data_IF_041357760299
#
_entry.id   IF_041357760299
#
_cell.length_a   1.000
_cell.length_b   1.000
_cell.length_c   1.000
_cell.angle_alpha   90.00
_cell.angle_beta   90.00
_cell.angle_gamma   90.00
#
_symmetry.space_group_name_H-M   'P 1'
#
loop_
_entity.id
_entity.type
_entity.pdbx_description
1 polymer ?
#
# COMPACT_ATOMS: atom_id res chain seq x y z
N UNK A 1 -7.01 0.31 12.12
CA UNK A 1 -5.92 0.50 11.07
C UNK A 1 -6.14 2.27 10.72
N UNK A 2 -4.81 2.87 11.39
CA UNK A 2 -4.93 4.38 10.88
C UNK A 2 -4.39 4.32 9.40
N UNK A 3 -5.20 4.77 8.13
CA UNK A 3 -4.59 5.07 7.05
C UNK A 3 -3.56 6.42 6.40
N UNK A 4 -3.87 7.19 7.73
CA UNK A 4 -3.15 8.46 7.75
C UNK A 4 -1.54 8.70 7.69
N UNK A 5 -1.73 7.60 9.38
CA UNK A 5 -0.18 7.67 9.75
C UNK A 5 0.53 6.49 9.78
N UNK A 6 -0.50 5.36 9.50
CA UNK A 6 -0.28 3.63 9.02
C UNK A 6 -0.21 3.59 7.84
N UNK A 7 0.64 2.56 7.58
CA UNK A 7 0.41 1.73 6.20
C UNK A 7 -0.65 0.76 5.84
N UNK A 8 -1.64 0.70 5.29
CA UNK A 8 -2.32 -0.49 4.39
C UNK A 8 -1.93 -1.21 3.34
N UNK A 9 -1.25 -2.15 3.61
CA UNK A 9 -0.59 -3.00 2.62
C UNK A 9 -0.81 -4.43 2.20
N UNK A 10 -0.51 -4.99 1.26
CA UNK A 10 -0.67 -6.71 0.88
C UNK A 10 0.80 -7.03 1.11
N UNK A 11 0.46 -8.36 1.45
CA UNK A 11 1.50 -9.51 1.98
C UNK A 11 1.70 -9.90 0.18
N UNK A 12 2.77 -9.41 -0.16
CA UNK A 12 4.27 -9.58 -2.00
C UNK A 12 4.78 -10.81 -2.08
N UNK A 13 5.13 -11.31 -0.78
CA UNK A 13 6.13 -12.13 -0.40
C UNK A 13 5.62 -13.52 -1.08
N UNK A 14 4.29 -13.86 -1.38
CA UNK A 14 4.31 -14.97 -1.61
C UNK A 14 4.30 -16.22 -0.37
N UNK A 15 4.70 -15.59 1.22
CA UNK A 15 4.99 -16.96 1.84
C UNK A 15 3.91 -16.23 2.78
N UNK A 16 3.32 -17.14 3.79
CA UNK A 16 2.85 -17.43 4.98
C UNK A 16 3.67 -16.28 5.98
N UNK A 17 3.26 -15.21 6.57
CA UNK A 17 3.92 -14.04 7.57
C UNK A 17 2.62 -14.31 8.88
N UNK A 18 3.97 -13.64 10.11
CA UNK A 18 3.06 -13.59 11.03
C UNK A 18 3.23 -12.47 11.26
N UNK A 19 2.07 -11.45 12.02
CA UNK A 19 1.93 -10.07 11.97
C UNK A 19 1.42 -9.85 13.36
N UNK A 20 2.38 -8.92 13.80
CA UNK A 20 1.90 -8.29 15.70
C UNK A 20 0.24 -8.68 15.93
N UNK A 21 -0.21 -8.61 16.64
CA UNK A 21 -1.98 -8.01 16.44
C UNK A 21 -2.51 -7.39 16.95
N UNK A 22 -1.61 -6.28 16.81
CA UNK A 22 -1.49 -4.36 16.62
C UNK A 22 -2.57 -3.92 15.77
N UNK A 23 -2.31 -5.64 14.21
CA UNK A 23 -2.32 -4.78 12.74
C UNK A 23 -3.93 -5.63 12.71
N UNK A 24 -4.76 -5.27 12.16
CA UNK A 24 -5.89 -5.58 11.50
C UNK A 24 -5.33 -6.50 9.83
N UNK A 25 -5.28 -7.80 9.98
CA UNK A 25 -5.45 -8.24 8.66
C UNK A 25 -6.59 -8.67 8.09
N UNK A 26 -6.88 -8.74 6.67
CA UNK A 26 -8.00 -8.87 6.21
C UNK A 26 -7.82 -9.66 4.53
N UNK A 27 -8.72 -10.17 4.57
CA UNK A 27 -8.85 -10.78 2.95
C UNK A 27 -10.10 -10.57 2.38
N UNK A 28 -10.04 -10.06 0.78
CA UNK A 28 -11.15 -9.77 -0.23
C UNK A 28 -11.64 -11.01 -0.05
N UNK A 29 -13.18 -10.89 -0.34
CA UNK A 29 -13.74 -11.97 -0.89
C UNK A 29 -13.83 -12.33 -1.98
N UNK A 30 -13.88 -13.03 -2.69
CA UNK A 30 -14.11 -14.15 -4.39
C UNK A 30 -14.30 -12.98 -5.38
N UNK A 31 -15.28 -12.14 -5.01
CA UNK A 31 -15.82 -11.20 -6.23
C UNK A 31 -14.71 -10.10 -6.23
N UNK A 32 -13.69 -9.88 -5.52
CA UNK A 32 -13.01 -8.89 -5.43
C UNK A 32 -11.44 -9.27 -5.08
N UNK A 33 -10.91 -8.51 -6.39
CA UNK A 33 -9.34 -8.86 -6.27
C UNK A 33 -8.25 -7.84 -5.09
N UNK A 34 -7.32 -8.18 -4.48
CA UNK A 34 -6.50 -7.68 -3.47
C UNK A 34 -5.66 -6.24 -3.71
N UNK A 35 -5.37 -6.56 -4.96
CA UNK A 35 -3.85 -5.65 -5.46
C UNK A 35 -4.68 -4.65 -5.59
N UNK A 36 -6.26 -4.65 -6.50
CA UNK A 36 -7.16 -3.65 -6.54
C UNK A 36 -7.35 -2.69 -4.80
N UNK A 37 -7.79 -3.32 -4.45
CA UNK A 37 -7.83 -2.71 -2.94
C UNK A 37 -6.79 -2.04 -2.29
N UNK A 38 -5.45 -2.61 -3.04
CA UNK A 38 -4.19 -1.99 -1.94
C UNK A 38 -3.89 -0.72 -2.23
N UNK A 39 -4.34 -0.39 -3.78
CA UNK A 39 -4.34 0.28 -4.90
C UNK A 39 -5.40 1.57 -4.13
N UNK A 40 -6.44 1.23 -4.49
CA UNK A 40 -7.35 2.00 -4.10
C UNK A 40 -7.86 2.60 -2.80
N UNK A 41 -7.01 1.73 -1.55
CA UNK A 41 -6.72 2.75 -0.21
C UNK A 41 -6.18 3.54 -0.11
N UNK A 42 -5.22 3.50 -0.96
CA UNK A 42 -4.47 4.87 -1.51
C UNK A 42 -4.60 5.81 -1.68
N UNK A 43 -5.84 5.69 -2.12
CA UNK A 43 -6.18 6.96 -3.27
C UNK A 43 -6.90 8.07 -2.25
N UNK A 44 -6.92 9.32 -2.34
CA UNK A 44 -7.57 10.44 -2.25
C UNK A 44 -8.68 10.11 -1.61
N UNK A 45 -9.82 9.77 -2.42
CA UNK A 45 -11.44 9.24 -2.10
C UNK A 45 -11.18 8.40 -0.87
N UNK A 46 -10.59 7.13 -1.24
CA UNK A 46 -10.65 6.34 0.07
C UNK A 46 -10.05 7.14 1.34
N UNK A 47 -9.35 7.43 1.30
CA UNK A 47 -8.56 8.16 2.42
C UNK A 47 -9.50 9.49 3.09
N UNK A 48 -10.01 10.02 2.58
CA UNK A 48 -11.08 11.02 2.59
C UNK A 48 -12.48 10.24 3.51
N UNK A 49 -13.18 9.09 2.63
CA UNK A 49 -13.47 8.19 2.83
C UNK A 49 -13.65 7.78 4.70
N UNK A 50 -12.44 7.03 4.59
CA UNK A 50 -11.90 6.37 5.69
C UNK A 50 -12.06 7.42 7.04
N UNK A 51 -11.18 8.55 6.80
CA UNK A 51 -11.92 9.89 7.41
C UNK A 51 -13.02 10.51 8.12
N UNK A 52 -13.76 10.47 7.59
CA UNK A 52 -15.62 10.46 7.80
C UNK A 52 -16.13 9.65 8.66
N UNK A 53 -15.37 8.15 8.70
CA UNK A 53 -15.60 7.35 9.97
C UNK A 53 -14.91 6.88 10.96
N UNK A 54 -13.45 7.84 11.03
CA UNK A 54 -12.84 7.84 11.56
C UNK A 54 -13.08 8.11 13.18
N UNK A 55 -12.98 7.22 14.54
CA UNK A 55 -12.87 7.27 15.62
C UNK A 55 -12.12 8.05 16.49
N UNK A 56 -12.37 8.81 17.57
CA UNK A 56 -11.04 9.12 17.97
C UNK A 56 -10.68 11.03 18.45
N UNK A 57 -10.40 11.57 19.74
CA UNK A 57 -10.07 12.69 19.70
C UNK A 57 -8.68 13.48 19.30
N UNK A 58 -7.64 12.68 19.15
CA UNK A 58 -6.63 13.22 18.65
C UNK A 58 -6.21 12.34 17.23
N UNK A 59 -5.72 13.15 16.42
CA UNK A 59 -5.03 13.06 14.94
C UNK A 59 -4.95 11.32 15.08
N UNK A 60 -3.40 11.35 15.86
CA UNK A 60 -2.69 10.45 16.03
C UNK A 60 -3.37 9.38 16.28
N UNK A 61 -4.49 9.01 17.04
CA UNK A 61 -5.26 7.98 17.72
C UNK A 61 -6.55 7.73 16.58
N UNK A 62 -6.81 8.66 16.00
CA UNK A 62 -7.80 7.93 14.85
C UNK A 62 -7.89 6.89 14.01
N UNK A 63 -8.87 6.01 14.32
CA UNK A 63 -8.62 4.50 13.80
C UNK A 63 -10.26 4.19 12.96
N UNK A 64 -10.19 3.78 12.42
CA UNK A 64 -11.41 2.71 11.71
C UNK A 64 -11.74 1.25 11.82
N UNK A 65 -12.41 0.98 12.98
CA UNK A 65 -12.24 -0.57 13.05
C UNK A 65 -12.81 -1.54 11.77
N UNK A 66 -12.48 -2.83 11.82
CA UNK A 66 -12.84 -3.26 10.17
C UNK A 66 -14.37 -3.57 9.97
N UNK A 67 -14.95 -3.52 11.05
CA UNK A 67 -16.29 -3.53 10.95
C UNK A 67 -17.29 -2.59 10.29
N UNK A 68 -16.78 -1.46 10.64
CA UNK A 68 -17.19 0.21 10.39
C UNK A 68 -16.88 -0.01 8.75
N UNK A 69 -15.41 -0.42 8.96
CA UNK A 69 -14.83 -0.33 7.60
C UNK A 69 -15.39 -1.19 6.56
N UNK A 70 -15.57 -2.26 6.61
CA UNK A 70 -16.42 -3.11 5.52
C UNK A 70 -17.69 -2.75 5.41
N UNK A 71 -18.20 -1.52 6.02
CA UNK A 71 -19.62 -1.30 5.87
C UNK A 71 -19.98 0.21 4.95
N UNK A 72 -18.44 0.79 4.62
CA UNK A 72 -18.34 1.92 3.63
C UNK A 72 -18.74 1.47 2.27
N UNK A 73 -19.95 2.15 2.15
CA UNK A 73 -20.33 1.73 0.92
C UNK A 73 -19.85 2.88 -0.45
N UNK A 74 -18.97 1.94 -1.14
CA UNK A 74 -17.98 2.88 -2.14
C UNK A 74 -18.52 1.75 -4.10
N UNK A 75 -18.48 2.73 -4.70
CA UNK A 75 -18.91 2.09 -6.39
C UNK A 75 -17.32 1.20 -5.92
N UNK A 76 -17.25 0.22 -6.46
CA UNK A 76 -16.50 -1.23 -6.86
C UNK A 76 -16.67 -1.58 -8.35
N UNK A 77 -15.50 -1.70 -9.01
CA UNK A 77 -15.99 -1.76 -10.65
C UNK A 77 -16.16 -3.34 -10.83
N UNK A 78 -16.03 -3.97 -12.06
CA UNK A 78 -15.90 -5.27 -12.31
C UNK A 78 -14.93 -5.93 -11.94
N UNK A 79 -14.85 -7.06 -11.41
CA UNK A 79 -13.45 -7.79 -11.26
C UNK A 79 -12.69 -7.67 -11.84
N UNK A 80 -13.00 -8.13 -13.62
CA UNK A 80 -12.12 -7.72 -14.69
C UNK A 80 -11.30 -6.13 -14.15
N UNK A 81 -12.16 -5.55 -14.43
CA UNK A 81 -11.71 -4.34 -14.10
C UNK A 81 -10.29 -3.72 -12.85
N UNK A 82 -11.03 -4.90 -12.24
CA UNK A 82 -10.18 -4.54 -10.79
C UNK A 82 -8.68 -5.42 -11.10
N UNK A 83 -8.85 -6.32 -12.07
CA UNK A 83 -7.59 -7.02 -11.73
C UNK A 83 -6.42 -6.29 -12.70
N UNK A 84 -6.94 -6.06 -14.15
CA UNK A 84 -6.74 -4.60 -14.87
C UNK A 84 -5.66 -3.43 -13.75
N UNK A 85 -6.54 -2.99 -13.15
CA UNK A 85 -6.20 -1.80 -13.02
C UNK A 85 -4.92 -2.50 -11.15
N UNK A 86 -5.36 -3.44 -10.97
CA UNK A 86 -4.39 -3.73 -9.96
C UNK A 86 -3.03 -4.53 -10.34
N UNK A 87 -2.98 -5.18 -11.77
CA UNK A 87 -1.85 -5.34 -11.82
C UNK A 87 -0.86 -4.50 -12.78
N UNK A 88 -1.66 -3.02 -13.16
CA UNK A 88 -1.31 -1.93 -13.67
C UNK A 88 -0.12 -1.39 -12.91
N UNK A 89 -1.13 -1.16 -11.48
CA UNK A 89 -0.55 -0.18 -10.82
C UNK A 89 0.91 -1.19 -10.03
N UNK A 90 0.34 -2.28 -9.94
CA UNK A 90 1.88 -3.48 -9.79
C UNK A 90 3.06 -3.15 -10.43
N UNK A 91 2.84 -3.17 -11.48
CA UNK A 91 4.08 -3.36 -12.65
C UNK A 91 4.41 -1.75 -12.55
N UNK A 92 3.61 -0.48 -12.25
CA UNK A 92 4.54 0.35 -11.91
C UNK A 92 5.25 0.65 -10.94
N UNK A 93 4.85 0.15 -9.99
CA UNK A 93 6.01 -0.45 -8.65
C UNK A 93 6.92 -0.99 -8.55
N UNK A 94 6.93 -2.04 -9.50
CA UNK A 94 7.45 -2.93 -10.14
C UNK A 94 8.84 -2.44 -10.72
N UNK A 95 8.62 -1.07 -11.26
CA UNK A 95 9.30 -0.22 -12.64
C UNK A 95 9.84 0.52 -12.04
N UNK A 96 9.29 1.22 -10.48
CA UNK A 96 9.90 2.43 -10.10
C UNK A 96 11.03 1.93 -8.94
N UNK A 97 10.81 0.70 -8.44
CA UNK A 97 11.62 -0.19 -7.39
C UNK A 97 12.89 -0.61 -7.99
N UNK A 98 12.77 -0.68 -9.97
CA UNK A 98 13.87 -1.43 -10.23
C UNK A 98 14.56 0.05 -10.59
N UNK A 99 14.15 0.86 -11.06
CA UNK A 99 14.88 2.28 -11.36
C UNK A 99 15.63 2.71 -9.73
N UNK A 100 15.15 2.44 -9.28
CA UNK A 100 15.26 3.09 -7.48
C UNK A 100 16.72 2.03 -7.50
N UNK A 101 16.54 1.38 -7.42
CA UNK A 101 17.86 -0.06 -7.23
C UNK A 101 19.14 0.66 -8.25
N UNK A 102 18.38 0.49 -9.73
CA UNK A 102 19.41 1.33 -10.56
C UNK A 102 20.42 2.45 -10.13
N UNK A 103 19.75 3.80 -9.67
CA UNK A 103 19.94 4.63 -9.09
C UNK A 103 21.05 4.69 -7.94
N UNK A 104 20.43 3.88 -6.67
CA UNK A 104 21.60 3.66 -5.56
C UNK A 104 22.66 2.66 -5.85
N UNK A 105 22.71 2.01 -6.65
CA UNK A 105 23.59 1.18 -7.46
C UNK A 105 24.53 2.27 -8.55
N UNK A 106 24.40 3.09 -9.38
CA UNK A 106 25.14 4.20 -9.39
C UNK A 106 25.57 5.45 -8.87
N UNK A 107 24.84 5.51 -7.77
CA UNK A 107 25.75 6.37 -6.34
C UNK A 107 26.42 5.86 -6.10
N UNK A 108 26.75 4.66 -5.59
CA UNK A 108 27.48 3.64 -4.92
C UNK A 108 29.04 3.70 -5.92
N UNK A 109 28.73 3.37 -6.71
CA UNK A 109 29.69 3.16 -8.49
C UNK A 109 30.67 4.88 -8.03
N UNK A 110 29.69 6.00 -8.29
CA UNK A 110 30.07 7.25 -8.31
C UNK A 110 30.81 7.47 -6.82
N UNK A 111 30.58 7.10 -5.50
CA UNK A 111 31.40 7.62 -4.70
C UNK A 111 32.63 6.29 -4.49
N UNK A 112 32.79 5.24 -5.10
CA UNK A 112 34.13 4.32 -4.94
C UNK A 112 34.89 4.98 -6.27
N UNK A 113 34.31 5.25 -7.42
CA UNK A 113 35.00 6.28 -8.53
C UNK A 113 35.94 7.43 -8.04
N UNK A 114 35.28 8.49 -7.28
CA UNK A 114 35.09 9.68 -6.91
C UNK A 114 36.69 9.51 -5.49
N UNK A 115 36.16 8.07 -4.74
CA UNK A 115 37.17 7.53 -3.76
C UNK A 115 38.67 7.63 -4.92
N UNK A 116 38.59 6.64 -5.89
CA UNK A 116 39.77 6.25 -6.51
C UNK A 116 40.97 7.85 -7.00
N UNK A 117 39.83 8.45 -7.08
CA UNK A 117 40.65 9.89 -7.95
C UNK A 117 41.63 10.66 -7.18
N UNK A 118 41.45 10.65 -5.79
CA UNK A 118 41.99 11.44 -4.68
C UNK A 118 42.78 10.63 -3.99
N UNK A 119 43.44 9.08 -4.50
CA UNK A 119 44.22 8.23 -4.21
C UNK A 119 45.30 7.79 -4.86
#
# INVERSE_FOLDING_TARGET
MNMTLGAADLNLTGKKVAVSGYYTTMKAKEDYDNKYFGVWLKTPLAIKMYKLYATGSLIERQRVQFPTLSQIKTLVPSLEEQEKIGAFFRNLDNLITLHQRKLNHLQEQKKSLLQQMFV
#
